data_IF_217534513816
#
_entry.id   IF_217534513816
#
_cell.length_a   1.000
_cell.length_b   1.000
_cell.length_c   1.000
_cell.angle_alpha   90.00
_cell.angle_beta   90.00
_cell.angle_gamma   90.00
#
_symmetry.space_group_name_H-M   'P 1'
#
loop_
_entity.id
_entity.type
_entity.pdbx_description
1 polymer ?
#
# COMPACT_ATOMS: atom_id res chain seq x y z
N UNK A 1 -3.66 -2.77 15.08
CA UNK A 1 -4.98 -1.40 14.41
C UNK A 1 -6.03 -3.09 14.35
N UNK A 2 -6.95 -2.61 14.46
CA UNK A 2 -8.51 -3.25 13.80
C UNK A 2 -9.36 -2.77 13.06
N UNK A 3 -9.29 -3.22 11.95
CA UNK A 3 -10.27 -2.64 10.74
C UNK A 3 -11.38 -3.37 10.21
N UNK A 4 -12.05 -2.77 9.46
CA UNK A 4 -12.89 -4.05 8.51
C UNK A 4 -12.94 -2.57 7.11
N UNK A 5 -12.85 -3.90 6.42
CA UNK A 5 -12.41 -3.37 4.73
C UNK A 5 -13.60 -4.01 3.62
N UNK A 6 -13.72 -3.11 2.90
CA UNK A 6 -14.70 -3.57 1.84
C UNK A 6 -14.56 -3.19 0.96
N UNK A 7 -14.63 -4.21 -0.57
CA UNK A 7 -14.32 -3.38 -1.38
C UNK A 7 -15.46 -2.22 -2.45
N UNK A 8 -15.79 -1.63 -3.20
CA UNK A 8 -16.90 -0.14 -3.76
C UNK A 8 -16.76 -0.80 -4.94
N UNK A 9 -18.27 -1.30 -5.77
CA UNK A 9 -19.34 -1.33 -4.88
C UNK A 9 -19.10 -2.64 -4.07
N UNK A 10 -19.89 -2.86 -3.39
CA UNK A 10 -19.58 -4.28 -2.18
C UNK A 10 -20.47 -5.17 -3.13
N UNK A 11 -19.83 -5.44 -4.31
CA UNK A 11 -20.58 -6.78 -4.88
C UNK A 11 -19.31 -7.30 -5.45
N UNK A 12 -18.29 -7.13 -5.19
CA UNK A 12 -16.66 -8.32 -5.82
C UNK A 12 -16.10 -9.25 -4.86
N UNK A 13 -16.41 -8.41 -3.11
CA UNK A 13 -15.74 -9.03 -2.46
C UNK A 13 -16.77 -9.32 -1.11
N UNK A 14 -17.24 -9.97 -0.16
CA UNK A 14 -17.31 -9.99 1.02
C UNK A 14 -16.40 -9.39 2.25
N UNK A 15 -16.96 -8.08 2.90
CA UNK A 15 -16.38 -7.11 3.75
C UNK A 15 -15.79 -8.30 4.46
N UNK A 16 -14.33 -7.91 5.08
CA UNK A 16 -13.72 -8.63 6.23
C UNK A 16 -13.10 -7.71 7.19
N UNK A 17 -12.99 -8.44 8.58
CA UNK A 17 -12.33 -7.88 9.48
C UNK A 17 -10.82 -8.65 9.52
N UNK A 18 -9.98 -7.01 9.60
CA UNK A 18 -8.66 -7.32 10.06
C UNK A 18 -8.02 -6.96 11.39
N UNK A 19 -6.78 -8.05 12.13
CA UNK A 19 -6.32 -7.39 13.20
C UNK A 19 -4.89 -7.59 12.86
N UNK A 20 -4.37 -6.05 12.41
CA UNK A 20 -2.67 -5.77 11.89
C UNK A 20 -2.02 -5.28 13.12
N UNK A 21 -0.94 -6.52 13.30
CA UNK A 21 0.21 -5.69 14.08
C UNK A 21 1.38 -6.04 13.45
N UNK A 22 1.82 -4.71 12.92
CA UNK A 22 2.78 -4.62 11.94
C UNK A 22 4.12 -4.63 12.50
N UNK A 23 4.84 -5.20 12.46
CA UNK A 23 5.26 -5.77 10.77
C UNK A 23 4.78 -7.29 10.42
N UNK A 24 4.83 -7.61 11.88
CA UNK A 24 4.33 -9.30 11.56
C UNK A 24 3.12 -10.30 11.45
N UNK A 25 2.29 -9.82 12.23
CA UNK A 25 1.34 -10.58 12.74
C UNK A 25 -0.39 -9.71 11.73
N UNK A 26 -0.87 -10.83 11.32
CA UNK A 26 -2.22 -10.65 10.48
C UNK A 26 -3.23 -11.59 10.64
N UNK A 27 -4.59 -11.08 11.13
CA UNK A 27 -5.62 -11.66 11.39
C UNK A 27 -6.64 -11.58 10.71
N UNK A 28 -7.69 -12.30 9.65
CA UNK A 28 -8.25 -11.61 8.82
C UNK A 28 -9.78 -12.72 8.97
N UNK A 29 -10.82 -12.11 8.88
CA UNK A 29 -12.05 -12.81 9.38
C UNK A 29 -12.96 -12.28 8.37
N UNK A 30 -14.37 -13.44 7.79
CA UNK A 30 -15.43 -12.60 7.62
C UNK A 30 -16.04 -12.44 8.60
N UNK A 31 -17.53 -11.46 8.44
CA UNK A 31 -17.62 -10.26 9.27
C UNK A 31 -18.49 -11.46 10.34
N UNK A 32 -18.74 -12.75 10.20
CA UNK A 32 -19.44 -13.60 10.98
C UNK A 32 -18.61 -14.05 12.13
N UNK A 33 -16.98 -13.55 12.06
CA UNK A 33 -16.05 -14.76 13.22
C UNK A 33 -15.67 -15.43 12.01
N UNK A 34 -15.60 -15.99 10.83
CA UNK A 34 -14.96 -17.13 10.68
C UNK A 34 -13.81 -16.73 10.31
N UNK A 35 -12.54 -17.64 10.44
CA UNK A 35 -11.05 -17.36 10.20
C UNK A 35 -11.10 -17.80 8.87
N UNK A 36 -10.40 -16.31 8.18
CA UNK A 36 -9.98 -16.60 6.70
C UNK A 36 -7.98 -16.58 6.55
N UNK A 37 -7.50 -15.70 7.63
CA UNK A 37 -6.00 -15.75 7.65
C UNK A 37 -5.57 -15.70 9.07
N UNK A 38 -5.06 -16.42 9.59
CA UNK A 38 -4.41 -16.25 10.68
C UNK A 38 -2.65 -16.75 10.66
N UNK A 39 -1.73 -15.62 10.59
CA UNK A 39 -0.23 -15.49 10.57
C UNK A 39 0.32 -14.35 11.09
N UNK A 40 1.46 -15.14 11.61
CA UNK A 40 2.87 -14.31 12.16
C UNK A 40 3.89 -14.68 11.15
N UNK A 41 4.20 -14.00 10.41
CA UNK A 41 5.77 -13.42 9.96
C UNK A 41 6.70 -13.46 10.50
N UNK A 42 7.42 -14.53 10.70
CA UNK A 42 8.54 -14.38 11.77
C UNK A 42 9.71 -13.85 10.53
N UNK A 43 9.59 -13.84 9.45
CA UNK A 43 10.50 -12.90 8.50
C UNK A 43 9.71 -12.51 7.09
N UNK A 44 9.01 -11.82 7.35
CA UNK A 44 8.13 -10.83 6.93
C UNK A 44 8.38 -10.49 5.28
N UNK A 45 10.31 -10.46 4.83
CA UNK A 45 10.84 -10.32 3.39
C UNK A 45 11.17 -10.86 2.57
N UNK A 46 11.23 -12.17 3.06
CA UNK A 46 11.17 -13.13 2.03
C UNK A 46 12.77 -13.31 1.77
N UNK A 47 13.24 -14.74 1.44
CA UNK A 47 14.83 -14.62 0.62
C UNK A 47 14.49 -14.95 -0.79
N UNK A 48 14.95 -13.73 -1.33
CA UNK A 48 15.29 -12.88 -2.80
C UNK A 48 16.91 -14.10 -3.40
N UNK A 49 16.55 -14.77 -5.14
CA UNK A 49 17.68 -14.91 -5.55
C UNK A 49 17.77 -13.94 -6.59
N UNK A 50 18.82 -13.21 -7.49
CA UNK A 50 19.19 -12.88 -8.45
C UNK A 50 19.54 -13.94 -9.46
N UNK A 51 18.83 -13.95 -10.72
CA UNK A 51 19.27 -14.67 -11.86
C UNK A 51 19.77 -14.09 -12.98
N UNK A 52 21.39 -14.17 -13.22
CA UNK A 52 21.95 -13.65 -14.20
C UNK A 52 21.06 -14.30 -15.58
N UNK A 53 21.61 -13.59 -16.29
CA UNK A 53 21.26 -13.22 -18.16
C UNK A 53 22.34 -14.78 -18.54
N UNK A 54 22.49 -15.54 -17.46
CA UNK A 54 22.84 -16.97 -17.45
C UNK A 54 22.67 -18.39 -17.12
N UNK A 55 21.53 -17.49 -16.45
CA UNK A 55 20.94 -18.61 -15.40
C UNK A 55 21.10 -18.78 -14.20
N UNK A 56 22.55 -17.96 -14.01
CA UNK A 56 23.01 -18.35 -12.77
C UNK A 56 22.43 -17.43 -11.30
N UNK A 57 21.70 -18.41 -10.22
CA UNK A 57 21.52 -17.74 -9.06
C UNK A 57 22.56 -18.29 -8.03
N UNK A 58 22.26 -16.24 -7.84
CA UNK A 58 23.06 -15.70 -6.38
C UNK A 58 21.89 -14.70 -5.40
N UNK A 59 22.12 -15.77 -4.12
CA UNK A 59 21.10 -15.56 -3.31
C UNK A 59 21.18 -14.30 -3.58
N UNK A 60 20.02 -13.47 -2.97
CA UNK A 60 20.00 -11.71 -2.02
C UNK A 60 20.41 -11.70 -1.17
N UNK A 61 21.00 -10.72 -0.57
CA UNK A 61 21.47 -10.21 0.66
C UNK A 61 20.08 -10.44 1.21
N UNK A 62 19.90 -11.50 2.75
CA UNK A 62 19.27 -11.24 3.53
C UNK A 62 18.32 -9.29 3.87
N UNK A 63 17.44 -9.39 3.47
CA UNK A 63 16.08 -8.15 4.17
C UNK A 63 15.83 -8.38 5.64
N UNK A 64 16.18 -6.75 5.84
CA UNK A 64 15.76 -6.51 6.89
C UNK A 64 14.31 -5.62 7.30
N UNK A 65 13.47 -5.36 7.83
CA UNK A 65 12.39 -4.46 7.65
C UNK A 65 12.78 -3.01 9.41
N UNK A 66 11.31 -2.42 9.45
CA UNK A 66 11.91 -1.46 9.93
C UNK A 66 11.73 -1.21 11.80
N UNK A 67 11.31 -2.31 12.13
CA UNK A 67 11.88 -2.71 14.03
C UNK A 67 13.30 -3.25 13.61
N UNK A 68 13.94 -4.08 12.89
CA UNK A 68 15.53 -4.64 12.65
C UNK A 68 16.22 -3.00 13.11
N UNK A 69 17.41 -3.53 14.38
CA UNK A 69 17.88 -2.64 15.00
C UNK A 69 19.30 -2.04 14.01
N UNK A 70 19.03 -2.48 12.52
CA UNK A 70 20.02 -2.36 11.23
C UNK A 70 19.04 -1.48 10.59
N UNK A 71 17.86 -1.00 10.85
CA UNK A 71 16.83 -0.03 9.92
C UNK A 71 17.32 1.43 10.66
N UNK A 72 17.53 1.86 9.22
CA UNK A 72 17.48 4.06 9.63
C UNK A 72 16.52 4.14 10.22
N UNK A 73 15.83 4.56 11.12
CA UNK A 73 14.66 4.97 11.75
C UNK A 73 14.21 6.24 10.83
N UNK A 74 12.95 6.85 10.38
CA UNK A 74 12.59 7.56 9.87
C UNK A 74 12.61 8.79 10.59
N UNK A 75 12.46 9.78 9.89
CA UNK A 75 12.36 11.19 10.63
C UNK A 75 11.01 11.59 10.39
N UNK A 76 10.37 11.80 11.97
CA UNK A 76 9.07 11.90 12.46
C UNK A 76 9.06 13.84 12.25
N UNK A 77 7.92 14.10 12.17
CA UNK A 77 7.23 15.49 12.57
C UNK A 77 6.75 15.54 13.71
N UNK A 78 6.27 16.80 14.42
CA UNK A 78 6.05 17.06 15.98
C UNK A 78 4.71 16.73 15.76
N UNK A 79 3.84 16.08 15.24
CA UNK A 79 2.39 15.19 15.07
C UNK A 79 2.57 14.02 15.21
N UNK A 80 4.11 13.35 15.19
CA UNK A 80 4.19 12.02 15.39
C UNK A 80 4.17 10.72 14.02
N UNK A 81 3.88 11.38 12.71
CA UNK A 81 3.53 11.24 11.53
C UNK A 81 5.29 11.12 10.73
N UNK A 82 5.77 9.97 10.11
CA UNK A 82 6.65 10.19 9.19
C UNK A 82 6.49 11.72 8.27
N UNK A 83 8.04 12.18 8.23
CA UNK A 83 8.20 13.57 7.54
C UNK A 83 9.16 13.10 6.30
N UNK A 84 9.96 12.37 6.43
CA UNK A 84 10.76 11.69 5.63
C UNK A 84 11.15 9.97 5.90
N UNK A 85 11.20 9.41 4.77
CA UNK A 85 11.83 7.74 4.77
C UNK A 85 12.80 7.85 4.73
N UNK A 86 13.15 7.18 5.56
CA UNK A 86 14.87 6.72 4.71
C UNK A 86 15.00 5.87 3.97
N UNK A 87 15.89 6.39 2.34
CA UNK A 87 15.77 5.66 1.16
C UNK A 87 15.75 4.42 1.27
N UNK A 88 14.99 3.57 0.33
CA UNK A 88 15.06 2.34 0.32
C UNK A 88 16.41 1.61 -0.09
N UNK A 89 16.85 1.39 0.96
CA UNK A 89 17.86 0.38 0.71
C UNK A 89 18.20 -0.66 0.07
N UNK A 90 18.90 -1.40 -0.60
CA UNK A 90 18.54 -2.94 -1.30
C UNK A 90 17.84 -3.85 -0.58
N UNK A 91 18.53 -3.55 0.94
CA UNK A 91 17.91 -4.52 1.68
C UNK A 91 16.82 -4.35 2.98
N UNK A 92 16.63 -3.01 2.93
CA UNK A 92 15.12 -2.58 4.10
C UNK A 92 14.11 -2.73 3.34
N UNK A 93 12.96 -3.36 4.13
CA UNK A 93 11.67 -3.64 3.61
C UNK A 93 10.54 -3.20 4.14
N UNK A 94 9.80 -2.29 4.18
CA UNK A 94 8.88 -1.73 4.82
C UNK A 94 7.38 -2.29 4.57
N UNK A 95 7.54 -3.15 4.18
CA UNK A 95 5.53 -3.98 3.91
C UNK A 95 5.17 -4.67 5.05
N UNK A 96 3.92 -4.54 5.07
CA UNK A 96 3.30 -4.90 6.20
C UNK A 96 2.54 -6.09 5.98
N UNK A 97 2.49 -7.20 6.85
CA UNK A 97 1.41 -8.30 6.64
C UNK A 97 0.26 -8.02 5.71
N UNK A 98 0.27 -8.83 4.37
CA UNK A 98 -0.85 -8.89 3.27
C UNK A 98 -1.70 -9.79 3.51
N UNK A 99 -2.67 -9.54 3.12
CA UNK A 99 -4.04 -10.05 2.44
C UNK A 99 -4.40 -9.62 1.38
N UNK A 100 -4.35 -10.82 0.73
CA UNK A 100 -4.21 -11.18 -1.47
C UNK A 100 -3.42 -10.41 -2.07
N UNK A 101 -3.49 -9.39 -1.90
CA UNK A 101 -2.70 -8.09 -2.72
C UNK A 101 -1.49 -7.34 -2.47
N UNK A 102 -1.36 -6.62 -2.91
CA UNK A 102 0.04 -4.78 -2.45
C UNK A 102 -1.29 -4.03 -2.51
N UNK A 103 -2.20 -4.13 -2.54
CA UNK A 103 -2.90 -3.13 -2.62
C UNK A 103 -3.53 -3.33 -1.17
N UNK A 104 -3.94 -3.81 -0.38
CA UNK A 104 -3.77 -4.09 1.14
C UNK A 104 -2.96 -3.39 2.04
N UNK A 105 -1.34 -3.69 1.67
CA UNK A 105 -0.27 -2.90 2.21
C UNK A 105 0.00 -1.40 1.46
N UNK A 106 -0.38 -1.02 0.43
CA UNK A 106 -0.01 -0.06 -0.06
C UNK A 106 -1.38 1.43 0.38
N UNK A 107 -2.79 0.33 1.20
CA UNK A 107 -4.00 0.74 1.78
C UNK A 107 -2.92 1.31 3.26
N UNK A 108 -2.75 0.28 3.90
CA UNK A 108 -2.00 0.27 5.66
C UNK A 108 -0.72 1.36 5.32
N UNK A 109 -0.25 1.39 4.06
CA UNK A 109 0.95 2.42 3.96
C UNK A 109 0.93 3.10 2.80
N UNK A 110 0.27 4.36 2.61
CA UNK A 110 0.23 4.80 1.04
C UNK A 110 1.17 5.75 0.90
N UNK A 111 2.79 5.24 0.94
CA UNK A 111 3.54 5.61 0.20
C UNK A 111 3.27 6.17 -1.23
N UNK A 112 2.13 5.47 -2.11
CA UNK A 112 2.05 5.63 -3.38
C UNK A 112 1.51 7.26 -3.85
N UNK A 113 0.59 7.67 -2.51
CA UNK A 113 0.11 9.19 -2.82
C UNK A 113 1.20 10.26 -1.90
N UNK A 114 2.55 10.17 -1.63
CA UNK A 114 3.55 11.01 -0.34
C UNK A 114 4.61 11.45 -1.77
N UNK A 115 5.33 10.68 -2.11
CA UNK A 115 6.88 11.24 -2.62
C UNK A 115 6.99 10.35 -4.09
N UNK A 116 6.91 10.92 -5.07
CA UNK A 116 6.88 9.87 -6.68
C UNK A 116 8.63 9.69 -6.80
N UNK A 117 9.01 9.43 -7.96
CA UNK A 117 9.96 8.51 -8.11
C UNK A 117 10.77 9.19 -9.30
N UNK A 118 11.79 9.69 -9.70
CA UNK A 118 12.24 9.58 -11.11
C UNK A 118 13.18 7.98 -11.38
N UNK A 119 12.49 7.63 -12.89
CA UNK A 119 13.11 6.17 -13.01
C UNK A 119 14.98 6.77 -12.96
N UNK A 120 15.82 5.37 -12.93
CA UNK A 120 16.92 5.68 -12.53
C UNK A 120 18.06 6.33 -13.83
N UNK A 121 18.30 7.59 -13.98
CA UNK A 121 19.02 8.18 -15.04
C UNK A 121 20.33 7.45 -15.37
N UNK A 122 20.99 6.49 -13.87
CA UNK A 122 22.09 6.12 -13.97
C UNK A 122 21.85 4.66 -13.37
N UNK A 123 22.63 3.52 -14.03
CA UNK A 123 22.58 2.03 -13.81
C UNK A 123 23.33 2.18 -12.44
N UNK A 124 22.56 1.43 -11.00
CA UNK A 124 22.82 1.87 -9.86
C UNK A 124 22.66 2.75 -8.61
N UNK A 125 22.06 3.75 -9.13
CA UNK A 125 21.36 4.40 -8.17
C UNK A 125 19.99 4.45 -8.16
N UNK A 126 19.66 4.03 -7.29
CA UNK A 126 17.84 3.38 -6.93
C UNK A 126 16.76 4.70 -7.09
N UNK A 127 15.53 4.24 -7.36
CA UNK A 127 14.51 5.31 -7.59
C UNK A 127 14.59 6.50 -6.23
N UNK A 128 15.23 8.08 -6.96
CA UNK A 128 15.35 8.97 -5.67
C UNK A 128 13.57 9.97 -5.57
N UNK A 129 13.03 9.34 -4.44
CA UNK A 129 11.66 9.63 -4.05
C UNK A 129 12.47 11.36 -3.81
N UNK A 130 11.30 12.25 -4.31
CA UNK A 130 11.51 13.73 -4.26
C UNK A 130 10.27 14.86 -4.31
N UNK A 131 10.01 15.54 -3.08
CA UNK A 131 8.43 16.25 -3.06
C UNK A 131 8.41 17.16 -4.66
N UNK A 132 9.62 17.47 -5.36
CA UNK A 132 9.20 18.09 -6.48
C UNK A 132 8.79 17.32 -7.68
N UNK A 133 8.51 15.63 -7.69
CA UNK A 133 8.36 15.09 -8.52
C UNK A 133 6.73 14.57 -7.63
N UNK A 134 6.09 14.88 -7.83
CA UNK A 134 4.57 14.81 -6.65
C UNK A 134 3.96 13.53 -7.60
N UNK A 135 3.66 12.27 -7.17
CA UNK A 135 3.04 11.54 -8.04
C UNK A 135 1.88 11.62 -8.54
N UNK A 136 0.79 12.45 -7.91
CA UNK A 136 -0.40 12.87 -7.88
C UNK A 136 -0.60 14.09 -7.97
N UNK A 137 -1.01 14.78 -8.63
CA UNK A 137 -2.04 15.58 -8.90
C UNK A 137 -3.13 15.88 -8.18
N UNK A 138 -3.56 17.47 -7.64
CA UNK A 138 -4.75 17.05 -6.78
C UNK A 138 -5.61 18.41 -7.71
N UNK A 139 -6.73 17.59 -7.58
CA UNK A 139 -8.10 18.68 -8.48
C UNK A 139 -8.54 19.48 -7.27
N UNK A 140 -8.60 19.22 -6.01
CA UNK A 140 -9.63 19.70 -5.24
C UNK A 140 -8.46 19.66 -4.14
N UNK A 141 -8.44 21.46 -3.39
CA UNK A 141 -8.26 20.91 -1.78
C UNK A 141 -8.38 20.11 -0.97
N UNK A 142 -7.36 19.90 -0.53
CA UNK A 142 -7.36 18.87 0.97
C UNK A 142 -8.42 19.55 1.90
N UNK A 143 -9.40 18.82 2.09
CA UNK A 143 -10.02 19.05 3.41
C UNK A 143 -10.59 18.08 4.53
N UNK A 144 -10.84 18.54 5.46
CA UNK A 144 -10.68 17.49 6.63
C UNK A 144 -12.36 17.13 6.81
N UNK A 145 -12.20 15.84 6.52
CA UNK A 145 -13.90 15.14 7.01
C UNK A 145 -14.15 14.60 8.12
N UNK A 146 -15.10 13.40 8.29
CA UNK A 146 -15.03 12.25 8.63
C UNK A 146 -15.23 11.33 8.11
N UNK A 147 -14.43 10.13 8.35
CA UNK A 147 -14.38 8.85 7.62
C UNK A 147 -15.30 8.20 9.03
N UNK A 148 -16.49 7.40 9.28
CA UNK A 148 -16.55 6.33 10.23
C UNK A 148 -16.07 6.77 11.99
N UNK A 149 -16.68 7.92 11.84
CA UNK A 149 -16.51 8.88 13.13
C UNK A 149 -15.01 9.44 13.42
N UNK A 150 -14.48 8.71 12.47
CA UNK A 150 -12.53 9.30 12.51
C UNK A 150 -12.72 10.85 11.82
N UNK A 151 -11.49 11.36 12.42
CA UNK A 151 -11.19 12.56 11.63
C UNK A 151 -10.09 12.29 10.31
N UNK A 152 -10.38 12.70 9.07
CA UNK A 152 -9.67 12.39 8.10
C UNK A 152 -9.45 13.42 6.89
N UNK A 153 -8.34 13.57 6.10
CA UNK A 153 -8.04 13.93 4.71
C UNK A 153 -8.55 13.68 3.88
N UNK A 154 -9.54 14.35 2.57
CA UNK A 154 -9.91 13.88 1.77
C UNK A 154 -9.69 14.94 0.39
N UNK A 155 -9.15 14.49 -0.39
CA UNK A 155 -9.07 15.16 -1.72
C UNK A 155 -9.43 14.30 -3.45
N UNK A 156 -9.47 14.91 -4.20
CA UNK A 156 -9.47 14.24 -5.48
C UNK A 156 -8.45 13.93 -5.90
N UNK A 157 -7.86 13.00 -6.80
CA UNK A 157 -6.35 13.36 -7.27
C UNK A 157 -6.66 12.30 -8.68
N UNK A 158 -5.38 12.88 -9.49
CA UNK A 158 -5.12 11.98 -10.73
C UNK A 158 -3.62 11.72 -10.66
N UNK A 159 -3.42 10.84 -10.93
CA UNK A 159 -1.89 9.63 -11.12
C UNK A 159 -1.09 10.80 -11.94
N UNK A 160 -0.16 11.13 -12.13
CA UNK A 160 1.12 11.38 -12.83
C UNK A 160 2.52 10.17 -13.33
N UNK A 161 3.28 10.98 -14.50
CA UNK A 161 4.11 9.59 -14.68
C UNK A 161 4.85 9.59 -13.08
N UNK A 162 5.47 10.22 -12.41
CA UNK A 162 6.32 9.77 -11.43
C UNK A 162 5.25 9.14 -10.37
N UNK A 163 3.48 8.83 -10.63
CA UNK A 163 3.16 7.26 -9.34
C UNK A 163 3.94 6.43 -9.58
N UNK A 164 4.94 5.66 -8.45
CA UNK A 164 5.28 4.68 -8.49
C UNK A 164 4.55 3.61 -7.55
N UNK A 165 3.53 2.80 -8.20
CA UNK A 165 2.54 1.79 -7.14
C UNK A 165 4.23 0.72 -6.74
N UNK A 166 3.41 0.26 -5.43
CA UNK A 166 4.24 -0.89 -5.25
C UNK A 166 4.04 -2.55 -5.74
N UNK A 167 2.91 -2.26 -6.49
CA UNK A 167 2.64 -3.19 -7.66
C UNK A 167 1.61 -2.42 -8.38
N UNK A 168 2.35 -2.53 -9.77
CA UNK A 168 1.82 -2.35 -10.91
C UNK A 168 0.22 -3.04 -11.11
N UNK A 169 0.38 -4.55 -11.12
CA UNK A 169 -1.22 -5.06 -11.30
C UNK A 169 -2.22 -4.84 -9.78
N UNK A 170 -1.70 -4.32 -9.29
CA UNK A 170 -2.14 -4.13 -7.81
C UNK A 170 -2.28 -2.73 -6.84
N UNK A 171 -2.39 -1.86 -7.96
CA UNK A 171 -2.02 -0.59 -7.53
C UNK A 171 -2.61 0.17 -6.53
N UNK A 172 -2.86 1.02 -5.38
CA UNK A 172 -3.78 1.70 -4.68
C UNK A 172 -4.84 2.30 -5.89
N UNK A 173 -4.28 3.19 -6.58
CA UNK A 173 -4.43 3.73 -7.40
C UNK A 173 -4.54 2.97 -9.03
N UNK A 174 -5.67 2.24 -9.25
CA UNK A 174 -6.01 1.27 -10.66
C UNK A 174 -6.11 2.12 -11.87
N UNK A 175 -5.23 2.50 -12.78
CA UNK A 175 -5.29 3.39 -13.98
C UNK A 175 -4.46 3.25 -14.62
N UNK A 176 -4.56 4.29 -16.20
CA UNK A 176 -3.13 4.38 -16.73
C UNK A 176 -2.21 4.34 -16.67
N UNK A 177 -1.35 5.06 -15.47
CA UNK A 177 -0.33 4.93 -15.17
C UNK A 177 0.35 3.63 -14.60
N UNK A 178 -0.66 2.83 -13.80
CA UNK A 178 0.05 1.21 -12.76
C UNK A 178 -0.10 0.52 -13.90
N UNK A 179 -1.04 0.57 -15.19
CA UNK A 179 -1.06 -0.55 -16.34
C UNK A 179 0.01 -0.21 -17.66
N UNK A 180 0.25 0.85 -17.52
CA UNK A 180 1.31 1.42 -18.09
C UNK A 180 3.12 0.61 -18.01
N UNK A 181 2.94 1.01 -16.59
CA UNK A 181 4.12 0.27 -16.05
C UNK A 181 4.04 -1.20 -16.02
N UNK A 182 2.63 -1.84 -15.57
CA UNK A 182 2.56 -3.34 -15.95
C UNK A 182 3.02 -3.73 -17.55
N UNK A 183 2.51 -3.14 -18.04
CA UNK A 183 2.76 -3.80 -19.47
C UNK A 183 4.56 -3.54 -20.10
N UNK A 184 5.23 -2.63 -19.54
CA UNK A 184 6.95 -2.29 -19.88
C UNK A 184 7.42 -3.66 -18.51
N UNK A 185 6.71 -3.73 -17.65
CA UNK A 185 7.13 -5.40 -16.57
C UNK A 185 6.76 -6.48 -17.19
N UNK A 186 6.11 -6.62 -18.08
CA UNK A 186 5.87 -8.01 -18.37
C UNK A 186 5.95 -8.39 -19.98
N UNK A 187 5.95 -7.35 -20.64
CA UNK A 187 6.31 -7.34 -21.64
C UNK A 187 4.50 -7.63 -22.58
N UNK A 188 3.59 -7.41 -21.85
CA UNK A 188 2.57 -7.52 -22.36
C UNK A 188 1.53 -5.99 -22.77
N UNK A 189 1.87 -6.11 -24.23
CA UNK A 189 0.85 -4.61 -24.68
C UNK A 189 -0.45 -4.81 -25.11
N UNK A 190 -1.62 -4.94 -24.29
CA UNK A 190 -2.82 -5.52 -24.92
C UNK A 190 -3.29 -3.96 -24.73
N UNK A 191 -3.84 -3.29 -25.63
CA UNK A 191 -4.33 -2.44 -25.77
C UNK A 191 -5.56 -2.11 -24.85
N UNK A 192 -6.02 -1.54 -23.49
CA UNK A 192 -7.11 -1.67 -22.75
C UNK A 192 -7.89 -0.95 -23.30
N UNK A 193 -9.34 -2.51 -23.47
CA UNK A 193 -10.51 -1.69 -24.34
C UNK A 193 -11.57 -1.03 -23.51
N UNK A 194 -10.89 -0.73 -21.68
CA UNK A 194 -11.29 0.36 -21.17
C UNK A 194 -10.63 1.54 -21.00
N UNK A 195 -11.96 2.55 -20.57
CA UNK A 195 -11.21 3.64 -20.35
C UNK A 195 -10.93 3.85 -19.00
N UNK A 196 -9.86 4.15 -18.47
CA UNK A 196 -9.37 4.38 -16.91
C UNK A 196 -10.09 5.50 -16.25
N UNK A 197 -10.16 5.22 -14.84
CA UNK A 197 -10.25 6.62 -14.27
C UNK A 197 -9.50 7.13 -14.65
N UNK A 198 -9.82 8.98 -14.79
CA UNK A 198 -8.43 9.79 -14.60
C UNK A 198 -8.49 10.06 -13.31
N UNK A 199 -9.61 10.17 -12.64
CA UNK A 199 -9.87 10.94 -10.91
C UNK A 199 -10.31 10.20 -9.45
N UNK A 200 -9.54 10.08 -8.65
CA UNK A 200 -10.07 9.23 -7.50
C UNK A 200 -10.34 10.20 -6.19
N UNK A 201 -11.09 10.16 -5.41
CA UNK A 201 -11.23 10.35 -4.15
C UNK A 201 -10.43 9.65 -3.41
N UNK A 202 -9.53 9.91 -2.71
CA UNK A 202 -9.33 9.48 -1.73
C UNK A 202 -9.02 10.02 0.03
N UNK A 203 -8.84 9.51 0.85
CA UNK A 203 -9.32 9.55 2.35
C UNK A 203 -7.80 8.35 3.05
N UNK A 204 -7.25 9.83 3.53
CA UNK A 204 -6.07 9.12 4.45
C UNK A 204 -6.87 9.21 6.15
N UNK A 205 -6.75 8.69 6.71
CA UNK A 205 -7.07 8.82 8.33
C UNK A 205 -5.69 9.82 9.17
N UNK A 206 -6.54 10.75 9.44
CA UNK A 206 -5.66 11.93 10.21
C UNK A 206 -4.22 11.63 11.09
N UNK A 207 -5.12 10.81 12.32
CA UNK A 207 -4.41 9.41 13.32
C UNK A 207 -3.47 9.30 12.73
N UNK A 208 -3.65 8.10 11.66
CA UNK A 208 -2.49 6.76 11.60
C UNK A 208 -2.01 6.54 10.13
N UNK A 209 -2.47 7.96 9.30
CA UNK A 209 -2.04 8.15 7.73
C UNK A 209 -2.46 6.94 6.89
N UNK A 210 -3.13 5.83 7.57
CA UNK A 210 -3.66 4.94 6.60
C UNK A 210 -5.03 5.81 5.34
N UNK A 211 -4.74 4.95 4.56
CA UNK A 211 -5.54 5.16 3.26
C UNK A 211 -6.55 4.38 3.58
N UNK A 212 -7.77 5.15 3.63
CA UNK A 212 -9.39 4.78 4.29
C UNK A 212 -10.44 4.78 3.12
N UNK A 213 -10.53 4.70 1.71
CA UNK A 213 -11.17 5.46 0.86
C UNK A 213 -9.91 5.56 -0.18
N UNK A 214 -10.30 4.66 -1.34
CA UNK A 214 -10.28 4.86 -2.83
C UNK A 214 -12.30 4.71 -3.51
N UNK A 215 -11.97 5.62 -4.62
CA UNK A 215 -12.94 5.79 -5.06
C UNK A 215 -13.01 6.39 -6.54
N UNK A 216 -13.01 5.41 -7.70
CA UNK A 216 -12.96 6.12 -9.10
C UNK A 216 -13.60 7.17 -9.83
N UNK A 217 -13.47 8.17 -10.40
CA UNK A 217 -14.11 9.25 -10.66
C UNK A 217 -13.83 8.94 -12.23
N UNK A 218 -14.90 9.18 -12.69
CA UNK A 218 -14.83 8.71 -14.30
C UNK A 218 -14.63 7.46 -14.81
N UNK A 219 -14.38 7.15 -16.12
CA UNK A 219 -13.95 5.65 -16.35
C UNK A 219 -14.97 4.82 -16.63
N UNK A 220 -14.71 3.52 -17.03
CA UNK A 220 -15.43 2.81 -17.07
C UNK A 220 -16.00 1.78 -15.98
N UNK A 221 -15.78 2.56 -14.76
CA UNK A 221 -15.78 1.52 -13.41
C UNK A 221 -15.89 2.68 -12.69
N UNK A 222 -16.33 3.37 -12.84
CA UNK A 222 -17.35 4.99 -11.35
C UNK A 222 -17.71 4.40 -10.71
N UNK A 223 -17.62 5.46 -9.52
CA UNK A 223 -17.49 4.58 -7.92
C UNK A 223 -17.34 3.39 -7.77
N UNK A 224 -16.01 2.86 -8.02
CA UNK A 224 -15.55 1.47 -8.10
C UNK A 224 -14.22 1.74 -7.24
N UNK A 225 -13.73 1.25 -5.80
CA UNK A 225 -12.92 1.41 -5.54
C UNK A 225 -12.61 0.43 -4.15
N UNK A 226 -12.08 1.03 -2.79
CA UNK A 226 -12.77 0.13 -1.54
C UNK A 226 -12.55 1.19 -0.25
N UNK A 227 -13.14 0.72 0.93
CA UNK A 227 -13.43 1.82 1.83
C UNK A 227 -12.82 0.33 3.04
N UNK A 228 -12.39 1.62 4.28
CA UNK A 228 -11.54 1.21 5.35
C UNK A 228 -12.29 1.68 6.74
N UNK A 229 -13.00 0.93 7.44
CA UNK A 229 -13.47 1.42 8.84
C UNK A 229 -12.28 1.00 9.81
N UNK A 230 -11.92 1.94 10.25
CA UNK A 230 -10.65 1.94 11.44
C UNK A 230 -11.78 1.18 13.03
N UNK A 231 -11.38 0.28 13.28
CA UNK A 231 -12.30 -0.33 14.75
C UNK A 231 -11.52 0.22 15.90
N UNK A 232 -10.40 -0.03 16.15
CA UNK A 232 -9.37 0.25 17.01
C UNK A 232 -7.58 0.44 16.86
N UNK A 233 -7.31 1.37 17.17
CA UNK A 233 -5.51 2.07 17.19
C UNK A 233 -5.40 1.01 18.59
N UNK A 234 -3.71 0.89 17.99
CA UNK A 234 -3.27 -0.15 19.33
C UNK A 234 -4.09 -0.74 20.48
N UNK A 235 -5.09 -1.92 19.83
CA UNK A 235 -5.52 -2.99 20.33
C UNK A 235 -4.47 -3.71 20.61
N UNK A 236 -4.84 -4.27 22.34
CA UNK A 236 -4.02 -5.25 22.67
C UNK A 236 -4.45 -6.68 22.08
N UNK A 237 -3.21 -7.06 21.31
CA UNK A 237 -3.40 -8.11 20.41
C UNK A 237 -2.17 -9.10 20.49
N UNK A 238 -2.34 -10.13 21.81
CA UNK A 238 -1.26 -11.09 21.98
C UNK A 238 -1.13 -12.06 20.59
N UNK A 239 0.39 -12.63 20.80
CA UNK A 239 0.53 -13.34 19.89
C UNK A 239 -0.20 -14.67 19.64
N UNK A 240 -0.86 -15.16 20.22
CA UNK A 240 -1.96 -16.24 20.07
C UNK A 240 -2.90 -16.08 19.77
N UNK A 241 -2.84 -14.68 19.53
CA UNK A 241 -4.23 -14.36 18.63
C UNK A 241 -4.18 -14.55 16.83
N UNK A 242 -2.61 -14.21 16.67
CA UNK A 242 -2.12 -14.37 15.60
C UNK A 242 -1.20 -15.19 15.34
N UNK A 243 -1.32 -16.54 15.57
CA UNK A 243 -0.54 -17.86 15.64
C UNK A 243 -1.75 -18.60 14.96
N UNK A 244 -1.61 -19.64 14.23
CA UNK A 244 -2.88 -20.84 13.50
C UNK A 244 -2.37 -21.59 14.95
N UNK A 245 -1.22 -21.65 15.77
CA UNK A 245 -1.42 -22.86 16.81
C UNK A 245 -2.22 -22.02 18.29
N UNK A 246 -3.25 -21.99 18.46
CA UNK A 246 -3.53 -22.62 20.11
C UNK A 246 -4.94 -24.28 20.28
#
# INVERSE_FOLDING_TARGET
MVVTYTDLPVQWSRPVRAWVRRPNGLRVEELNGSPILIDWLEHPWGTGARVDRLGRSTPDPEPFGPLDDRAPRPLLRDDGLVAERPPEFDRLRYDDPMFHTYRWVAMLDPVELADGSQPPTHVGTGYLRTPELSPLRLETDVKEVRHEGRAAWETVVATTDFYEPRCSCCAALEGAHSQHRWMWETGRFDTPTEEWAEWYRVRLDAATGVLVLTEEIGGHTEGRGWSVSIEAVDADMPRHMLTADA
#
